data_IF_020091423385
#
_entry.id   IF_020091423385
#
_cell.length_a   1.000
_cell.length_b   1.000
_cell.length_c   1.000
_cell.angle_alpha   90.00
_cell.angle_beta   90.00
_cell.angle_gamma   90.00
#
_symmetry.space_group_name_H-M   'P 1'
#
loop_
_entity.id
_entity.type
_entity.pdbx_description
1 polymer ?
#
# COMPACT_ATOMS: atom_id res chain seq x y z
N UNK A 1 -17.93 -12.25 12.34
CA UNK A 1 -17.70 -10.99 12.80
C UNK A 1 -15.94 -11.16 12.03
N UNK A 2 -15.78 -10.20 11.65
CA UNK A 2 -14.37 -9.82 10.83
C UNK A 2 -13.37 -10.02 12.24
N UNK A 3 -12.38 -10.29 11.64
CA UNK A 3 -11.11 -10.51 12.68
C UNK A 3 -10.42 -9.14 12.82
N UNK A 4 -10.48 -8.77 14.60
CA UNK A 4 -9.95 -8.11 14.66
C UNK A 4 -9.19 -8.13 16.38
N UNK A 5 -8.04 -6.83 15.96
CA UNK A 5 -6.99 -6.85 17.01
C UNK A 5 -6.95 -6.05 17.31
N UNK A 6 -6.46 -5.65 18.86
CA UNK A 6 -6.84 -4.20 19.54
C UNK A 6 -4.98 -3.50 18.97
N UNK A 7 -4.98 -2.59 18.88
CA UNK A 7 -3.96 -1.58 18.62
C UNK A 7 -3.40 -1.80 20.24
N UNK A 8 -1.99 -2.12 20.74
CA UNK A 8 -1.41 -1.71 21.66
C UNK A 8 -0.71 -0.90 21.98
N UNK A 9 -0.80 0.44 21.35
CA UNK A 9 -0.01 1.88 21.32
C UNK A 9 -0.98 2.71 20.89
N UNK A 10 -0.79 4.22 21.54
CA UNK A 10 -1.75 4.97 20.60
C UNK A 10 -1.02 5.48 19.43
N UNK A 11 -1.65 5.93 18.66
CA UNK A 11 -1.06 6.07 17.35
C UNK A 11 0.28 7.10 16.89
N UNK A 12 0.06 7.97 18.18
CA UNK A 12 1.62 9.01 18.21
C UNK A 12 2.82 7.95 18.78
N UNK A 13 2.47 6.69 19.08
CA UNK A 13 3.58 5.73 19.13
C UNK A 13 3.54 4.79 17.90
N UNK A 14 2.49 4.27 17.11
CA UNK A 14 2.70 3.42 16.36
C UNK A 14 3.37 3.70 15.02
N UNK A 15 4.05 2.56 14.28
CA UNK A 15 4.58 2.25 13.24
C UNK A 15 3.72 1.94 12.39
N UNK A 16 3.66 2.94 11.05
CA UNK A 16 2.95 2.80 10.22
C UNK A 16 2.90 2.36 8.69
N UNK A 17 1.90 1.44 8.32
CA UNK A 17 2.88 1.32 6.84
C UNK A 17 1.52 1.60 5.83
N UNK A 18 1.80 1.68 4.89
CA UNK A 18 0.54 1.55 3.66
C UNK A 18 0.24 0.77 2.96
N UNK A 19 -1.01 0.07 2.67
CA UNK A 19 -1.14 -1.24 1.86
C UNK A 19 -2.09 -0.60 0.32
N UNK A 20 -2.02 -0.32 -0.84
CA UNK A 20 -2.57 0.21 -1.79
C UNK A 20 -3.07 -1.09 -2.36
N UNK A 21 -4.66 -0.51 -3.07
CA UNK A 21 -4.68 -1.30 -4.28
C UNK A 21 -4.70 -0.47 -5.63
N UNK A 22 -4.33 0.66 -5.14
CA UNK A 22 -4.58 1.59 -6.55
C UNK A 22 -2.99 1.55 -7.97
N UNK A 23 -2.42 0.38 -8.17
CA UNK A 23 -1.39 -0.22 -8.68
C UNK A 23 -0.30 1.14 -8.88
N UNK A 24 -0.19 1.41 -7.60
CA UNK A 24 1.81 2.15 -7.29
C UNK A 24 2.31 1.56 -7.57
N UNK A 25 3.24 2.36 -8.32
CA UNK A 25 4.72 1.73 -8.28
C UNK A 25 5.69 2.53 -8.68
N UNK A 26 6.97 2.65 -8.69
CA UNK A 26 8.08 3.13 -8.84
C UNK A 26 8.45 2.79 -10.11
N UNK A 27 8.88 4.63 -11.21
CA UNK A 27 8.88 4.49 -12.62
C UNK A 27 9.64 3.46 -13.07
N UNK A 28 10.92 3.04 -12.41
CA UNK A 28 11.38 1.42 -12.57
C UNK A 28 10.83 0.32 -12.51
N UNK A 29 10.01 -0.12 -11.67
CA UNK A 29 9.31 -1.18 -11.51
C UNK A 29 8.90 -1.47 -12.51
N UNK A 30 8.47 -3.08 -12.30
CA UNK A 30 7.81 -3.40 -13.71
C UNK A 30 6.00 -2.97 -13.73
N UNK A 31 5.14 -2.34 -14.74
CA UNK A 31 3.96 -2.34 -14.30
C UNK A 31 2.89 -3.51 -14.16
N UNK A 32 2.20 -3.28 -13.09
CA UNK A 32 0.73 -4.33 -13.22
C UNK A 32 0.43 -4.64 -14.36
N UNK A 33 -0.10 -6.21 -15.19
CA UNK A 33 -0.66 -6.30 -16.14
C UNK A 33 -2.07 -6.58 -15.77
N UNK A 34 -2.40 -4.91 -16.86
CA UNK A 34 -3.89 -4.97 -16.81
C UNK A 34 -4.54 -5.64 -18.16
N UNK A 35 -4.10 -6.10 -18.51
CA UNK A 35 -4.83 -7.33 -19.58
C UNK A 35 -5.10 -8.73 -18.85
N UNK A 36 -4.31 -9.11 -17.87
CA UNK A 36 -4.58 -10.27 -17.59
C UNK A 36 -6.21 -10.71 -17.11
N UNK A 37 -6.91 -11.45 -17.70
CA UNK A 37 -8.24 -11.32 -17.35
C UNK A 37 -8.51 -12.12 -15.81
N UNK A 38 -7.63 -12.66 -15.26
CA UNK A 38 -7.69 -13.06 -13.77
C UNK A 38 -7.50 -11.89 -12.87
N UNK A 39 -6.52 -11.44 -13.32
CA UNK A 39 -6.18 -9.81 -12.61
C UNK A 39 -4.64 -9.97 -12.03
N UNK A 40 -4.01 -9.22 -11.71
CA UNK A 40 -2.37 -9.48 -11.56
C UNK A 40 -2.08 -9.06 -9.66
N UNK A 41 -2.07 -10.34 -9.39
CA UNK A 41 -2.37 -10.75 -7.81
C UNK A 41 -0.80 -10.32 -7.07
N UNK A 42 0.28 -9.80 -7.86
CA UNK A 42 1.57 -9.44 -8.01
C UNK A 42 1.33 -8.59 -6.80
N UNK A 43 2.81 -7.24 -5.96
CA UNK A 43 2.85 -6.22 -5.28
C UNK A 43 4.09 -5.72 -5.45
N UNK A 44 3.92 -4.37 -5.32
CA UNK A 44 5.45 -3.80 -5.37
C UNK A 44 5.84 -3.26 -4.29
N UNK A 45 6.78 -2.99 -3.63
CA UNK A 45 7.27 -2.34 -2.44
C UNK A 45 7.55 -1.35 -2.53
N UNK A 46 7.50 -0.42 -2.06
CA UNK A 46 7.57 1.49 -1.91
C UNK A 46 8.38 1.98 -0.74
N UNK A 47 9.78 2.24 -1.44
CA UNK A 47 10.15 3.09 -0.08
C UNK A 47 9.88 4.33 0.35
N UNK A 48 9.89 4.35 1.97
CA UNK A 48 9.12 5.37 2.50
C UNK A 48 9.82 6.96 2.29
N UNK A 49 10.96 7.29 1.59
CA UNK A 49 11.54 8.07 1.05
C UNK A 49 11.11 8.06 -0.53
N UNK A 50 10.17 7.17 -1.44
CA UNK A 50 10.02 7.50 -2.40
C UNK A 50 9.50 9.24 -3.10
N UNK A 51 9.41 10.12 -3.77
CA UNK A 51 9.47 11.09 -4.51
C UNK A 51 8.79 11.12 -5.80
N UNK A 52 9.04 10.04 -6.75
CA UNK A 52 8.56 9.73 -7.84
C UNK A 52 7.56 8.46 -7.89
N UNK A 53 6.31 7.94 -8.01
CA UNK A 53 5.53 7.50 -8.10
C UNK A 53 4.36 7.47 -9.09
N UNK A 54 4.46 6.05 -9.75
CA UNK A 54 3.24 6.82 -10.99
C UNK A 54 2.33 5.61 -10.61
N UNK A 55 1.34 4.82 -11.50
CA UNK A 55 -0.15 4.09 -10.75
C UNK A 55 -0.37 3.49 -12.81
N UNK A 56 -0.47 2.15 -12.20
CA UNK A 56 -1.38 1.50 -13.32
C UNK A 56 -2.33 0.66 -13.17
N UNK A 57 -3.90 1.32 -13.23
CA UNK A 57 -5.04 0.55 -12.90
C UNK A 57 -5.59 -0.26 -13.99
N UNK A 58 -6.62 -0.74 -14.12
CA UNK A 58 -7.56 -1.55 -15.11
C UNK A 58 -8.80 -0.33 -15.24
N UNK A 59 -8.85 0.22 -14.43
CA UNK A 59 -10.52 1.03 -14.66
C UNK A 59 -10.12 2.48 -14.70
N UNK A 60 -8.80 3.04 -14.61
CA UNK A 60 -8.61 4.39 -14.44
C UNK A 60 -7.00 4.71 -14.98
N UNK A 61 -7.22 6.15 -15.46
CA UNK A 61 -5.48 6.31 -15.34
C UNK A 61 -5.01 7.52 -14.64
N UNK A 62 -3.83 7.84 -14.46
CA UNK A 62 -3.78 8.75 -13.84
C UNK A 62 -3.31 9.64 -14.92
N UNK A 63 -4.08 10.78 -14.76
CA UNK A 63 -4.27 12.28 -15.30
C UNK A 63 -3.58 13.36 -14.43
N UNK A 64 -3.36 14.67 -15.64
CA UNK A 64 -2.71 15.62 -15.27
C UNK A 64 -3.78 16.40 -13.96
N UNK A 65 -4.82 16.04 -13.64
CA UNK A 65 -5.77 16.53 -12.08
C UNK A 65 -5.54 15.27 -11.05
N UNK A 66 -5.05 14.33 -11.41
CA UNK A 66 -5.35 13.40 -10.50
C UNK A 66 -4.25 13.73 -8.97
N UNK A 67 -4.51 13.42 -7.94
CA UNK A 67 -4.15 13.36 -6.57
C UNK A 67 -3.76 12.24 -6.30
N UNK A 68 -2.48 11.57 -6.50
CA UNK A 68 -2.05 10.36 -6.31
C UNK A 68 -1.65 10.10 -4.41
N UNK A 69 -1.54 11.01 -3.89
CA UNK A 69 -1.65 11.16 -2.80
C UNK A 69 -3.04 10.85 -1.69
N UNK A 70 -3.98 10.76 -2.93
CA UNK A 70 -5.54 10.10 -2.33
C UNK A 70 -5.51 8.94 -2.80
N UNK A 71 -4.92 8.42 -3.14
CA UNK A 71 -5.15 6.96 -3.08
C UNK A 71 -3.58 6.46 -2.38
N UNK A 72 -2.21 7.20 -2.56
CA UNK A 72 -1.68 6.26 -1.56
C UNK A 72 -0.89 7.54 -0.94
N UNK A 73 -1.37 7.86 0.30
CA UNK A 73 -1.31 9.00 0.92
C UNK A 73 0.17 8.97 2.11
N UNK A 74 1.66 9.09 1.25
CA UNK A 74 2.17 8.60 1.46
C UNK A 74 2.94 10.33 2.01
N UNK A 75 2.60 10.97 1.14
CA UNK A 75 2.94 12.65 1.73
C UNK A 75 2.44 12.57 2.86
N UNK A 76 1.14 12.78 2.88
CA UNK A 76 0.18 12.98 4.34
C UNK A 76 1.03 12.21 5.40
N UNK A 77 0.82 10.92 5.51
CA UNK A 77 1.68 10.54 6.38
C UNK A 77 2.66 10.98 7.19
N UNK A 78 3.90 11.17 5.91
CA UNK A 78 4.92 11.77 6.51
C UNK A 78 4.88 13.18 7.11
N UNK A 79 3.78 14.08 6.87
CA UNK A 79 3.55 15.73 7.05
C UNK A 79 3.25 14.75 8.72
N UNK A 80 2.01 13.78 8.95
CA UNK A 80 1.78 13.59 10.26
C UNK A 80 2.76 12.84 11.12
N UNK A 81 3.76 12.54 10.48
CA UNK A 81 5.22 11.71 11.56
C UNK A 81 5.88 12.90 11.91
N UNK A 82 5.88 14.40 10.79
CA UNK A 82 6.88 14.89 11.26
C UNK A 82 5.76 16.64 12.52
N UNK A 83 4.76 16.00 12.40
CA UNK A 83 3.64 16.43 13.61
C UNK A 83 3.77 15.58 14.70
N UNK A 84 3.81 14.81 15.26
CA UNK A 84 4.20 14.05 15.95
C UNK A 84 2.60 12.87 16.15
N UNK A 85 1.47 12.83 15.53
CA UNK A 85 0.51 12.75 15.13
C UNK A 85 0.56 11.24 14.80
N UNK A 86 1.33 10.33 14.05
CA UNK A 86 1.88 9.20 13.85
C UNK A 86 3.31 9.22 14.48
N UNK A 87 3.83 8.00 15.32
CA UNK A 87 4.76 7.41 15.64
C UNK A 87 5.87 7.73 14.69
N UNK A 88 5.61 6.43 13.76
CA UNK A 88 6.92 6.62 12.89
C UNK A 88 5.92 5.94 11.41
N UNK A 89 7.21 6.28 10.75
CA UNK A 89 6.58 5.51 9.21
C UNK A 89 7.58 4.52 8.69
N UNK A 90 6.81 3.28 8.53
CA UNK A 90 7.22 2.33 8.11
C UNK A 90 8.57 2.37 6.63
N UNK A 91 9.56 1.71 6.97
CA UNK A 91 10.64 1.92 5.69
C UNK A 91 10.44 1.62 4.40
N UNK A 92 9.30 0.91 3.77
CA UNK A 92 8.45 -0.22 3.05
C UNK A 92 6.75 0.43 3.04
N UNK A 93 6.58 0.37 2.06
CA UNK A 93 5.02 0.06 1.82
C UNK A 93 4.89 -0.38 0.79
N UNK A 94 3.41 -1.38 0.43
CA UNK A 94 3.28 -1.90 0.02
C UNK A 94 1.74 -1.70 -0.91
N UNK A 95 1.72 -1.56 -2.37
CA UNK A 95 1.25 -1.31 -3.72
C UNK A 95 0.61 -2.75 -4.35
N UNK A 96 -0.66 -2.81 -4.49
CA UNK A 96 -1.15 -4.00 -5.26
C UNK A 96 -2.12 -3.59 -6.39
N UNK A 97 -2.69 -4.04 -7.09
CA UNK A 97 -3.37 -3.98 -7.85
C UNK A 97 -5.06 -4.25 -7.67
N UNK A 98 -6.02 -3.18 -7.96
CA UNK A 98 -7.59 -3.62 -7.60
C UNK A 98 -8.31 -4.70 -8.12
N UNK A 99 -8.42 -4.67 -9.41
CA UNK A 99 -9.03 -5.14 -10.74
C UNK A 99 -8.61 -6.79 -10.48
N UNK A 100 -9.06 -7.47 -9.18
CA UNK A 100 -8.52 -9.15 -9.39
C UNK A 100 -10.15 -9.85 -9.18
N UNK A 101 -10.42 -10.83 -10.10
CA UNK A 101 -11.27 -11.42 -10.49
C UNK A 101 -11.32 -12.97 -9.72
N UNK A 102 -9.70 -13.59 -9.84
CA UNK A 102 -9.27 -14.49 -9.31
C UNK A 102 -8.29 -14.04 -7.88
N UNK A 103 -8.80 -13.92 -7.04
CA UNK A 103 -8.37 -13.76 -5.83
C UNK A 103 -7.59 -14.78 -5.28
N UNK A 104 -7.38 -16.02 -5.76
CA UNK A 104 -6.85 -17.24 -5.26
C UNK A 104 -5.32 -16.88 -5.01
N UNK A 105 -4.55 -16.51 -5.57
CA UNK A 105 -3.42 -16.08 -5.59
C UNK A 105 -2.54 -14.73 -4.55
N UNK A 106 -3.51 -14.30 -4.48
CA UNK A 106 -3.73 -13.27 -3.92
C UNK A 106 -3.55 -13.68 -2.35
N UNK A 107 -4.98 -14.70 -1.95
CA UNK A 107 -5.13 -14.81 -0.78
C UNK A 107 -4.54 -15.96 0.15
N UNK A 108 -3.50 -17.07 -1.03
CA UNK A 108 -2.73 -17.89 -0.49
C UNK A 108 -1.19 -17.62 -0.58
N UNK A 109 -0.76 -16.37 -1.27
CA UNK A 109 0.51 -16.33 -1.79
C UNK A 109 1.03 -14.80 -1.63
N UNK A 110 0.42 -13.75 -2.10
CA UNK A 110 0.82 -12.34 -2.08
C UNK A 110 0.50 -12.15 -0.63
N UNK A 111 -0.72 -12.11 -0.66
CA UNK A 111 -1.37 -11.17 0.88
C UNK A 111 -0.93 -11.76 1.97
N UNK A 112 -0.33 -12.99 2.73
CA UNK A 112 0.82 -13.31 3.46
C UNK A 112 1.96 -13.33 3.45
N UNK A 113 2.28 -13.09 2.27
CA UNK A 113 3.92 -12.80 2.04
C UNK A 113 3.85 -11.07 2.60
N UNK A 114 3.32 -10.25 2.40
CA UNK A 114 3.06 -8.82 2.89
C UNK A 114 2.74 -8.79 4.38
N UNK A 115 1.93 -9.66 4.46
CA UNK A 115 1.68 -9.55 6.52
C UNK A 115 2.79 -9.92 7.15
N UNK A 116 3.76 -10.93 6.42
CA UNK A 116 4.84 -11.16 7.37
C UNK A 116 5.85 -10.29 7.38
N UNK A 117 6.23 -9.63 5.87
CA UNK A 117 7.08 -8.34 5.88
C UNK A 117 6.58 -7.42 6.59
N UNK A 118 5.65 -7.29 7.06
CA UNK A 118 4.79 -5.76 7.94
C UNK A 118 4.82 -6.56 9.17
N UNK A 119 4.79 -7.80 10.12
CA UNK A 119 5.39 -8.03 11.18
C UNK A 119 6.69 -8.21 11.35
N UNK A 120 7.35 -8.64 10.36
CA UNK A 120 8.92 -8.51 10.43
C UNK A 120 9.77 -7.46 10.80
N UNK A 121 8.14 -5.94 9.37
CA UNK A 121 9.13 -4.80 10.09
C UNK A 121 9.03 -4.53 11.38
N UNK A 122 7.70 -4.88 12.40
CA UNK A 122 7.50 -4.22 13.34
C UNK A 122 6.49 -3.49 13.57
N UNK A 123 5.82 -3.39 12.25
CA UNK A 123 4.22 -2.50 11.90
C UNK A 123 3.34 -3.05 12.84
N UNK A 124 2.90 -1.72 13.59
CA UNK A 124 1.84 -1.84 14.41
C UNK A 124 0.59 -1.95 13.89
N UNK A 125 0.19 -0.60 12.84
CA UNK A 125 -0.68 -0.56 11.71
C UNK A 125 -0.93 -0.39 10.54
N UNK A 126 -1.37 -0.70 10.04
CA UNK A 126 -1.94 -0.57 8.25
C UNK A 126 -2.91 0.22 7.57
N UNK A 127 -2.44 0.93 7.06
CA UNK A 127 -3.42 1.83 6.33
C UNK A 127 -3.63 1.67 5.22
N UNK A 128 -4.68 0.75 4.96
CA UNK A 128 -4.95 0.31 3.72
C UNK A 128 -5.77 0.85 2.71
N UNK A 129 -5.42 1.52 1.49
CA UNK A 129 -6.21 2.50 0.76
C UNK A 129 -6.89 1.77 -0.57
N UNK A 130 -8.18 1.59 -0.70
CA UNK A 130 -8.74 1.45 -1.69
C UNK A 130 -8.81 2.04 -3.32
N UNK A 131 -9.12 1.99 -4.44
CA UNK A 131 -8.89 2.87 -5.54
C UNK A 131 -10.19 2.84 -6.21
#
# INVERSE_FOLDING_TARGET
MPPFVRPQKLLEECRVALVTTGGVHLPGQPRFDIDDPLGDCSYREIPAEAADLTWTHAYYRPDEGTDLDSVFPLWTLRGLVGEGVVGELNRRHFAFMGAIHDPGPLKEESAPEVARKLADDGVDAALLTPS
#
